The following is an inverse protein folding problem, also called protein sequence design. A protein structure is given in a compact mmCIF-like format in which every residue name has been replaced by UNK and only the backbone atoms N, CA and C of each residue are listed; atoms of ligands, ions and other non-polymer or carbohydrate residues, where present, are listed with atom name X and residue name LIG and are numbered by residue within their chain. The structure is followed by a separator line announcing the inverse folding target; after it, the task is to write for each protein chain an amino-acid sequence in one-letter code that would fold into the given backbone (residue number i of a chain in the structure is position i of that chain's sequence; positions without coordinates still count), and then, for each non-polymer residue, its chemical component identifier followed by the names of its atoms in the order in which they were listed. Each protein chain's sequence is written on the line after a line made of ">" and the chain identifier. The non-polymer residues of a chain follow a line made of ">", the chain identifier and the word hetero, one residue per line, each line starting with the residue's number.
data_IF_700340396226
#
_entry.id   IF_700340396226
#
_cell.length_a   1.000
_cell.length_b   1.000
_cell.length_c   1.000
_cell.angle_alpha   90.00
_cell.angle_beta   90.00
_cell.angle_gamma   90.00
#
_symmetry.space_group_name_H-M   'P 1'
#
loop_
_entity.id
_entity.type
_entity.pdbx_description
1 polymer ?
#
# COMPACT_ATOMS: atom_id res chain seq x y z
N UNK A 1 34.81 -31.74 19.11
CA UNK A 1 33.99 -31.06 18.78
C UNK A 1 33.35 -31.61 17.48
N UNK A 2 32.33 -32.83 17.40
CA UNK A 2 31.94 -34.03 16.03
C UNK A 2 31.73 -33.18 14.92
N UNK A 3 31.40 -31.65 14.68
CA UNK A 3 30.85 -31.27 13.27
C UNK A 3 29.94 -31.56 13.06
N UNK A 4 29.06 -32.65 13.81
CA UNK A 4 27.58 -32.73 13.33
C UNK A 4 26.48 -32.06 13.13
N UNK A 5 25.87 -32.06 12.06
CA UNK A 5 24.61 -31.25 11.68
C UNK A 5 23.44 -31.78 12.17
N UNK A 6 22.93 -30.25 12.71
CA UNK A 6 21.42 -30.52 13.30
C UNK A 6 20.58 -30.49 12.45
N UNK A 7 20.00 -31.44 12.30
CA UNK A 7 18.16 -31.97 10.99
C UNK A 7 17.06 -31.54 11.32
N UNK A 8 16.59 -30.90 10.52
CA UNK A 8 15.06 -30.46 10.50
C UNK A 8 14.21 -30.25 9.49
N UNK A 9 13.12 -29.76 9.88
CA UNK A 9 12.25 -29.93 7.64
C UNK A 9 13.07 -28.97 7.22
N UNK A 10 12.58 -28.34 5.76
CA UNK A 10 13.34 -27.49 4.92
C UNK A 10 12.16 -26.55 4.82
N UNK A 11 12.41 -25.55 4.79
CA UNK A 11 11.57 -24.33 4.22
C UNK A 11 11.57 -24.09 2.71
N UNK A 12 10.43 -23.96 2.31
CA UNK A 12 10.29 -23.61 0.52
C UNK A 12 9.34 -22.54 0.67
N UNK A 13 9.48 -22.47 -0.76
CA UNK A 13 8.65 -21.48 -2.27
C UNK A 13 8.75 -19.95 -1.66
N UNK A 14 7.71 -18.73 -1.45
CA UNK A 14 7.94 -17.47 -1.71
C UNK A 14 6.31 -17.04 -1.13
N UNK A 15 6.28 -16.63 0.00
CA UNK A 15 6.91 -16.45 1.27
C UNK A 15 7.59 -17.75 1.84
N UNK A 16 8.82 -18.57 2.44
CA UNK A 16 9.12 -19.58 2.73
C UNK A 16 8.10 -20.32 3.71
N UNK A 17 7.81 -21.54 3.88
CA UNK A 17 7.04 -22.03 4.46
C UNK A 17 7.54 -23.56 4.76
N UNK A 18 7.33 -24.43 6.15
CA UNK A 18 7.91 -25.72 6.60
C UNK A 18 7.01 -26.59 5.92
N UNK A 19 7.90 -27.27 4.63
CA UNK A 19 6.75 -28.97 4.69
C UNK A 19 7.48 -30.07 5.63
N UNK A 20 6.15 -30.45 6.36
CA UNK A 20 6.35 -31.09 7.90
C UNK A 20 6.11 -32.63 7.31
N UNK A 21 5.79 -32.72 6.01
CA UNK A 21 5.86 -33.96 5.09
C UNK A 21 7.03 -34.68 4.42
N UNK A 22 7.97 -33.68 4.02
CA UNK A 22 9.46 -33.64 4.05
C UNK A 22 10.31 -34.52 4.71
N UNK A 23 11.31 -35.25 4.22
CA UNK A 23 12.27 -35.67 4.88
C UNK A 23 13.20 -34.72 5.23
N UNK A 24 14.12 -35.02 6.92
CA UNK A 24 14.52 -34.25 7.52
C UNK A 24 15.87 -33.63 6.74
N UNK A 25 16.33 -32.38 6.59
CA UNK A 25 17.49 -32.13 6.06
C UNK A 25 18.71 -31.13 6.88
N UNK A 26 19.99 -31.33 6.83
CA UNK A 26 20.42 -30.15 7.33
C UNK A 26 20.06 -29.02 7.88
N UNK A 27 19.82 -28.21 8.75
CA UNK A 27 19.43 -27.09 8.96
C UNK A 27 20.38 -25.80 8.55
N UNK A 28 20.35 -24.86 7.67
CA UNK A 28 21.08 -23.90 7.26
C UNK A 28 20.17 -22.64 7.11
N UNK A 29 21.42 -21.74 7.42
CA UNK A 29 20.82 -20.50 7.88
C UNK A 29 21.78 -19.13 6.96
N UNK A 30 21.23 -19.58 5.56
CA UNK A 30 21.73 -18.60 4.36
C UNK A 30 22.06 -17.09 5.17
N UNK A 31 23.13 -16.75 4.04
CA UNK A 31 23.21 -15.29 4.50
C UNK A 31 22.89 -14.35 3.04
N UNK A 32 22.10 -15.32 1.96
CA UNK A 32 21.67 -14.39 1.31
C UNK A 32 20.40 -13.52 1.27
N UNK A 33 20.41 -12.40 0.56
CA UNK A 33 19.51 -11.21 0.94
C UNK A 33 17.80 -12.00 0.70
N UNK A 34 17.00 -11.16 1.85
CA UNK A 34 15.59 -11.40 1.35
C UNK A 34 15.35 -10.85 0.27
N UNK A 35 14.18 -11.59 -0.58
CA UNK A 35 13.72 -10.35 -1.43
C UNK A 35 12.84 -9.72 -0.68
N UNK A 36 12.62 -8.61 -2.02
CA UNK A 36 11.77 -7.35 -1.73
C UNK A 36 10.06 -8.01 -2.11
N UNK A 37 8.90 -7.33 -1.29
CA UNK A 37 7.92 -8.02 -1.67
C UNK A 37 6.69 -6.74 -1.85
N UNK A 38 6.51 -7.04 -3.18
CA UNK A 38 5.31 -5.79 -3.67
C UNK A 38 4.41 -5.71 -2.73
N UNK A 39 3.77 -4.31 -2.64
CA UNK A 39 2.38 -4.30 -1.70
C UNK A 39 1.73 -4.84 -3.01
N UNK A 40 0.42 -5.76 -1.95
CA UNK A 40 -0.68 -6.17 -2.65
C UNK A 40 -1.95 -5.75 -2.33
N UNK A 41 -2.19 -4.98 -1.34
CA UNK A 41 -3.01 -4.76 -0.49
C UNK A 41 -2.65 -3.42 0.78
N UNK A 42 -3.39 -2.90 0.53
CA UNK A 42 -3.11 -1.35 1.56
C UNK A 42 -4.80 -1.00 2.61
N UNK A 43 -4.93 -0.54 3.68
CA UNK A 43 -6.00 -0.61 3.96
C UNK A 43 -5.89 1.20 4.66
N UNK A 44 -6.90 2.00 4.35
CA UNK A 44 -6.90 3.28 5.30
C UNK A 44 -8.08 4.06 5.70
N UNK A 45 -7.81 4.15 7.38
CA UNK A 45 -9.43 4.12 7.75
C UNK A 45 -9.30 5.99 8.28
N UNK A 46 -10.44 6.92 7.84
CA UNK A 46 -10.44 8.02 7.91
C UNK A 46 -11.64 8.38 8.72
N UNK A 47 -12.17 9.29 9.41
CA UNK A 47 -13.12 10.03 9.53
C UNK A 47 -13.04 11.56 9.04
N UNK A 48 -14.34 11.52 8.15
CA UNK A 48 -14.84 12.67 7.51
C UNK A 48 -16.01 13.50 7.89
N UNK A 49 -15.41 14.96 8.16
CA UNK A 49 -16.53 16.01 8.92
C UNK A 49 -17.65 15.95 7.33
N UNK A 50 -18.83 15.91 7.61
CA UNK A 50 -20.03 15.82 7.57
C UNK A 50 -20.57 16.73 6.86
N UNK A 51 -20.26 18.23 7.32
CA UNK A 51 -20.48 19.31 7.50
C UNK A 51 -19.66 20.43 6.59
N UNK A 52 -18.66 19.53 6.29
CA UNK A 52 -17.53 19.93 5.41
C UNK A 52 -18.05 20.80 4.08
N UNK A 53 -17.64 22.07 3.53
CA UNK A 53 -18.09 22.31 2.38
C UNK A 53 -18.06 21.54 1.10
N UNK A 54 -18.34 21.51 -0.10
CA UNK A 54 -17.76 21.50 -1.43
C UNK A 54 -16.88 22.60 -1.76
N UNK A 55 -15.93 21.78 -2.01
CA UNK A 55 -14.53 22.87 -2.45
C UNK A 55 -15.17 23.58 -3.72
N UNK A 56 -14.73 24.61 -3.70
CA UNK A 56 -15.19 26.20 -4.26
C UNK A 56 -14.20 25.93 -5.74
N UNK A 57 -13.09 25.59 -5.92
CA UNK A 57 -12.61 25.18 -7.35
C UNK A 57 -12.84 23.77 -7.74
N UNK A 58 -13.12 23.45 -9.22
CA UNK A 58 -13.39 22.30 -9.89
C UNK A 58 -12.55 23.03 -11.35
N UNK A 59 -11.74 21.81 -12.06
CA UNK A 59 -11.47 20.61 -11.50
C UNK A 59 -10.36 20.49 -10.38
N UNK A 60 -11.23 19.16 -9.98
CA UNK A 60 -9.86 18.38 -8.66
C UNK A 60 -8.25 18.74 -9.27
N UNK A 61 -7.55 19.54 -8.45
CA UNK A 61 -5.90 19.14 -8.67
C UNK A 61 -5.13 19.28 -7.33
N UNK A 62 -4.13 18.41 -7.40
CA UNK A 62 -2.94 17.54 -6.66
C UNK A 62 -2.35 19.06 -6.23
N UNK A 63 -2.07 19.76 -7.09
CA UNK A 63 -1.38 21.55 -7.03
C UNK A 63 -2.27 22.64 -6.21
N UNK A 64 -3.35 22.20 -6.24
CA UNK A 64 -4.49 23.22 -5.62
C UNK A 64 -5.27 23.11 -4.31
N UNK A 65 -4.67 23.22 -3.21
CA UNK A 65 -5.62 23.20 -1.80
C UNK A 65 -6.85 23.53 -1.87
N UNK A 66 -7.04 24.27 -2.27
CA UNK A 66 -8.66 24.93 -2.45
C UNK A 66 -9.65 23.76 -3.21
N UNK A 67 -8.95 22.91 -3.73
CA UNK A 67 -10.01 21.73 -4.81
C UNK A 67 -9.90 20.08 -4.27
N UNK A 68 -9.55 20.03 -3.06
CA UNK A 68 -10.08 18.73 -1.49
C UNK A 68 -9.95 19.17 -0.68
N UNK A 69 -10.97 18.41 0.45
CA UNK A 69 -10.79 18.73 1.70
C UNK A 69 -10.26 17.91 2.09
N UNK A 70 -9.33 16.65 2.19
CA UNK A 70 -8.59 16.09 2.86
C UNK A 70 -7.13 15.83 2.25
N UNK A 71 -6.41 15.26 2.75
CA UNK A 71 -5.22 14.11 1.79
C UNK A 71 -4.50 13.34 3.35
N UNK A 72 -4.49 12.43 2.25
CA UNK A 72 -3.75 11.13 3.15
C UNK A 72 -2.34 10.95 2.45
N UNK A 73 -1.61 10.04 3.31
CA UNK A 73 -0.40 9.71 2.53
C UNK A 73 -0.47 8.38 2.88
N UNK A 74 -0.13 6.88 2.30
CA UNK A 74 0.77 5.94 2.64
C UNK A 74 1.84 5.09 1.39
N UNK A 75 2.72 5.31 2.17
CA UNK A 75 4.02 4.45 1.87
C UNK A 75 4.12 3.38 0.92
N UNK A 76 3.84 2.49 -0.01
CA UNK A 76 3.70 1.35 -0.87
C UNK A 76 5.36 0.75 -1.19
N UNK A 77 5.75 -0.44 -1.80
CA UNK A 77 6.96 -0.92 -2.11
C UNK A 77 6.82 -1.35 -3.29
N UNK A 78 7.12 -1.15 -4.03
CA UNK A 78 7.38 -2.07 -5.43
C UNK A 78 8.38 -3.57 -5.15
N UNK A 79 8.07 -4.40 -6.48
CA UNK A 79 9.01 -6.02 -6.60
C UNK A 79 10.88 -5.38 -6.21
N UNK A 80 11.33 -4.09 -6.27
CA UNK A 80 12.69 -4.24 -5.89
C UNK A 80 13.01 -3.63 -4.69
N UNK A 81 11.85 -3.17 -4.16
CA UNK A 81 11.59 -2.67 -2.63
C UNK A 81 11.80 -0.82 -2.56
N UNK A 82 11.97 -0.58 -3.76
CA UNK A 82 11.66 0.97 -4.02
C UNK A 82 10.18 1.74 -3.35
N UNK A 83 10.45 2.65 -2.68
CA UNK A 83 9.07 3.10 -1.43
C UNK A 83 8.73 4.42 -2.77
N UNK A 84 7.08 4.14 -2.75
CA UNK A 84 6.27 4.99 -3.25
C UNK A 84 5.09 5.79 -2.83
N UNK A 85 5.15 7.13 -2.66
CA UNK A 85 4.42 7.96 -1.42
C UNK A 85 3.06 8.04 -2.06
N UNK A 86 1.91 7.28 -2.24
CA UNK A 86 0.92 7.24 -2.87
C UNK A 86 -0.36 8.20 -1.81
N UNK A 87 -0.72 9.51 -2.29
CA UNK A 87 -1.43 10.57 -2.11
C UNK A 87 -2.73 10.22 -2.16
N UNK A 88 -3.47 10.24 -1.26
CA UNK A 88 -4.75 10.21 -0.87
C UNK A 88 -5.87 11.32 -0.73
N UNK A 89 -6.50 11.71 -2.14
CA UNK A 89 -7.21 13.18 -2.02
C UNK A 89 -8.85 12.76 -1.76
N UNK A 90 -9.41 13.34 -1.09
CA UNK A 90 -10.89 13.50 -0.50
C UNK A 90 -11.43 14.56 -0.79
N UNK A 91 -12.08 14.35 -1.49
CA UNK A 91 -13.09 15.64 -2.12
C UNK A 91 -14.65 15.51 -2.28
N UNK A 92 -16.02 15.94 -1.32
CA UNK A 92 -16.92 16.14 -1.34
C UNK A 92 -17.44 16.51 -2.25
N UNK A 93 -18.32 15.87 -3.22
CA UNK A 93 -19.25 16.21 -4.16
C UNK A 93 -20.87 16.66 -3.72
N UNK A 94 -21.74 15.68 -2.98
CA UNK A 94 -22.79 16.30 -2.44
C UNK A 94 -22.69 15.79 -1.48
N UNK A 95 -23.71 15.77 -0.56
CA UNK A 95 -24.03 15.40 0.89
C UNK A 95 -23.70 13.59 0.96
N UNK A 96 -22.99 13.39 1.71
CA UNK A 96 -22.77 11.75 2.36
C UNK A 96 -21.82 11.21 0.87
N UNK A 97 -21.51 11.68 -0.18
CA UNK A 97 -20.92 11.50 -0.80
C UNK A 97 -19.44 12.26 -1.30
N UNK A 98 -18.18 11.03 -1.26
CA UNK A 98 -16.94 12.07 -1.70
C UNK A 98 -16.26 11.19 -2.81
N UNK A 99 -15.58 11.88 -3.54
CA UNK A 99 -14.79 11.14 -4.64
C UNK A 99 -13.44 10.61 -4.08
N UNK A 100 -12.42 9.92 -4.38
CA UNK A 100 -11.14 9.94 -4.00
C UNK A 100 -10.26 9.51 -4.96
N UNK A 101 -9.40 10.49 -4.93
CA UNK A 101 -8.11 10.59 -5.74
C UNK A 101 -6.59 10.29 -5.58
N UNK A 102 -6.18 9.34 -6.53
CA UNK A 102 -4.43 8.94 -5.47
C UNK A 102 -3.74 9.44 -6.69
N UNK A 103 -2.83 9.66 -6.12
CA UNK A 103 -1.52 10.34 -6.91
C UNK A 103 -0.28 9.23 -6.42
N UNK A 104 0.64 9.20 -7.13
CA UNK A 104 1.95 8.63 -6.32
C UNK A 104 2.92 9.88 -6.37
N UNK A 105 3.07 10.57 -5.44
CA UNK A 105 4.09 11.71 -5.59
C UNK A 105 5.49 11.03 -5.72
N UNK A 106 6.41 9.92 -5.55
CA UNK A 106 7.25 9.72 -6.10
C UNK A 106 8.29 9.06 -7.88
N UNK A 107 6.44 9.24 -8.01
CA UNK A 107 6.88 8.81 -10.02
C UNK A 107 6.21 10.50 -10.74
N UNK A 108 7.26 10.96 -11.41
CA UNK A 108 7.51 12.32 -11.91
C UNK A 108 6.41 12.09 -12.96
N UNK A 109 6.18 10.81 -13.43
CA UNK A 109 5.31 10.66 -14.49
C UNK A 109 4.07 10.41 -14.56
N UNK A 110 3.66 10.08 -13.27
CA UNK A 110 2.17 10.14 -12.47
C UNK A 110 1.09 10.89 -13.28
N UNK A 111 0.35 10.74 -13.97
CA UNK A 111 -0.87 11.65 -14.54
C UNK A 111 -1.74 12.32 -13.32
N UNK A 112 -2.46 13.12 -13.82
CA UNK A 112 -3.50 13.81 -13.36
C UNK A 112 -3.99 12.68 -12.76
N UNK A 113 -4.72 12.16 -10.86
CA UNK A 113 -5.42 10.94 -10.66
C UNK A 113 -6.74 10.75 -11.30
N UNK A 114 -6.52 9.67 -11.94
CA UNK A 114 -7.48 8.75 -12.38
C UNK A 114 -8.95 8.92 -11.28
N UNK A 115 -9.97 9.15 -12.38
CA UNK A 115 -11.39 9.20 -11.66
C UNK A 115 -11.88 7.81 -11.25
N UNK A 116 -11.03 7.05 -10.50
CA UNK A 116 -11.75 6.28 -9.55
C UNK A 116 -12.53 6.99 -8.15
N UNK A 117 -13.48 6.94 -8.67
CA UNK A 117 -15.06 7.62 -7.91
C UNK A 117 -15.39 6.30 -7.33
N UNK A 118 -14.71 6.43 -5.93
CA UNK A 118 -15.07 5.31 -4.94
C UNK A 118 -15.81 5.71 -3.82
N UNK A 119 -16.64 5.65 -4.09
CA UNK A 119 -17.74 6.10 -3.00
C UNK A 119 -17.27 5.32 -1.74
N UNK A 120 -16.78 6.30 -0.84
CA UNK A 120 -16.52 5.97 0.64
C UNK A 120 -18.06 5.81 1.19
N UNK A 121 -18.67 4.37 1.85
CA UNK A 121 -19.67 4.47 2.64
C UNK A 121 -19.06 4.92 4.11
N UNK A 122 -20.09 5.88 4.55
CA UNK A 122 -20.62 6.30 5.90
C UNK A 122 -20.82 5.30 6.91
N UNK A 123 -20.19 4.53 7.89
CA UNK A 123 -20.78 3.80 8.92
C UNK A 123 -21.18 4.62 9.79
#
# INVERSE_FOLDING_TARGET
>A
MQGMQLTGYPATGTPPTIQQGANPAPITIPNTLMAAKSTTTASMQINLNSTDPVPSKTPFSVSDADSYNKKGTVTVYDSQGNAHDMNVYFVKTKDNEWAVYTHDSSDPAATAPNNGVHYAEIQ
#
